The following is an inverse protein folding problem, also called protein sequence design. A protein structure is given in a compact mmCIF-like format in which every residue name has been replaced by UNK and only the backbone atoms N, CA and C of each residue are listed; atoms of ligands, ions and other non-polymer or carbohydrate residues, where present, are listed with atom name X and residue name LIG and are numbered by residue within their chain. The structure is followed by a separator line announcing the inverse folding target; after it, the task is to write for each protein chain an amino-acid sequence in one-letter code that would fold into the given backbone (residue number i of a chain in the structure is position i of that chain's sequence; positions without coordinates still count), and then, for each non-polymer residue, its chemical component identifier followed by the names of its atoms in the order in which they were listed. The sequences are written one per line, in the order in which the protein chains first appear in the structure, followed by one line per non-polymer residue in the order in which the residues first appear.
data_IF_130732208756
#
_entry.id   IF_130732208756
#
_cell.length_a   1.000
_cell.length_b   1.000
_cell.length_c   1.000
_cell.angle_alpha   90.00
_cell.angle_beta   90.00
_cell.angle_gamma   90.00
#
_symmetry.space_group_name_H-M   'P 1'
#
loop_
_entity.id
_entity.type
_entity.pdbx_description
1 polymer ?
#
# COMPACT_ATOMS: atom_id res chain seq x y z
N UNK A 1 -24.38 -3.62 -17.80
CA UNK A 1 -22.90 -4.28 -17.39
C UNK A 1 -21.87 -2.97 -17.52
N UNK A 2 -21.19 -3.47 -16.11
CA UNK A 2 -19.85 -2.56 -15.41
C UNK A 2 -18.55 -3.56 -16.54
N UNK A 3 -17.66 -2.85 -17.44
CA UNK A 3 -16.96 -2.80 -18.19
C UNK A 3 -16.05 -3.77 -17.02
N UNK A 4 -15.21 -4.73 -16.89
CA UNK A 4 -13.82 -5.08 -15.97
C UNK A 4 -12.85 -3.80 -16.36
N UNK A 5 -12.43 -3.30 -15.48
CA UNK A 5 -11.12 -2.25 -15.82
C UNK A 5 -9.93 -3.04 -15.84
N UNK A 6 -9.47 -3.34 -16.78
CA UNK A 6 -8.15 -3.52 -17.35
C UNK A 6 -7.33 -2.63 -16.77
N UNK A 7 -6.12 -3.14 -15.61
CA UNK A 7 -5.08 -2.69 -15.31
C UNK A 7 -4.27 -2.76 -16.03
N UNK A 8 -2.81 -1.52 -15.51
CA UNK A 8 -1.61 -1.81 -16.15
C UNK A 8 -0.98 -3.13 -16.07
N UNK A 9 -0.10 -3.55 -17.62
CA UNK A 9 0.34 -5.01 -17.38
C UNK A 9 1.37 -5.28 -16.03
N UNK A 10 2.01 -3.89 -15.60
CA UNK A 10 3.00 -3.76 -14.83
C UNK A 10 2.02 -3.93 -13.31
N UNK A 11 1.04 -3.57 -13.14
CA UNK A 11 0.03 -3.65 -11.89
C UNK A 11 -0.14 -5.06 -11.27
N UNK A 12 -0.50 -5.88 -12.43
CA UNK A 12 -0.62 -7.07 -12.23
C UNK A 12 0.04 -8.62 -12.19
N UNK A 13 1.69 -7.86 -12.94
CA UNK A 13 2.81 -8.66 -12.42
C UNK A 13 3.12 -8.52 -11.36
N UNK A 14 3.42 -7.11 -10.82
CA UNK A 14 3.44 -6.83 -9.43
C UNK A 14 2.49 -7.85 -8.17
N UNK A 15 1.12 -7.72 -8.64
CA UNK A 15 0.60 -8.13 -7.61
C UNK A 15 0.63 -10.20 -7.74
N UNK A 16 1.10 -10.80 -8.93
CA UNK A 16 1.37 -12.42 -9.33
C UNK A 16 2.54 -12.18 -8.40
N UNK A 17 3.76 -11.19 -8.50
CA UNK A 17 4.87 -11.46 -7.70
C UNK A 17 4.44 -11.50 -6.39
N UNK A 18 3.83 -10.71 -5.76
CA UNK A 18 3.43 -10.76 -4.17
C UNK A 18 3.28 -11.99 -4.02
N UNK A 19 1.66 -12.64 -4.76
CA UNK A 19 1.52 -13.98 -4.50
C UNK A 19 2.35 -14.71 -3.99
N UNK A 20 3.21 -15.08 -5.20
CA UNK A 20 4.38 -15.87 -5.37
C UNK A 20 5.17 -15.85 -4.00
N UNK A 21 5.70 -14.85 -3.67
CA UNK A 21 6.41 -14.39 -2.55
C UNK A 21 5.63 -14.45 -1.25
N UNK A 22 3.94 -14.62 -1.42
CA UNK A 22 3.34 -15.18 0.16
C UNK A 22 3.49 -13.84 0.76
N UNK A 23 3.57 -12.78 0.18
CA UNK A 23 2.76 -11.18 1.05
C UNK A 23 1.63 -10.92 1.49
N UNK A 24 1.46 -10.72 3.02
CA UNK A 24 0.63 -10.54 3.59
C UNK A 24 -0.80 -9.58 3.18
N UNK A 25 -0.49 -8.62 2.12
CA UNK A 25 -1.47 -8.47 1.33
C UNK A 25 -0.82 -7.12 0.66
N UNK A 26 -1.20 -6.91 -0.81
CA UNK A 26 -1.12 -5.60 -1.85
C UNK A 26 -2.14 -4.44 -1.88
N UNK A 27 -1.75 -3.82 -1.94
CA UNK A 27 -2.66 -2.64 -3.02
C UNK A 27 -2.12 -1.91 -3.61
N UNK A 28 -2.99 -1.67 -4.47
CA UNK A 28 -3.29 -0.71 -5.84
C UNK A 28 -3.88 0.83 -5.47
N UNK A 29 -2.79 1.46 -5.58
CA UNK A 29 -3.48 2.82 -4.78
C UNK A 29 -3.16 3.88 -6.36
N UNK A 30 -4.57 4.19 -7.23
CA UNK A 30 -4.26 4.98 -8.51
C UNK A 30 -4.61 6.22 -8.36
N UNK A 31 -3.53 7.26 -8.94
CA UNK A 31 -4.02 8.72 -8.81
C UNK A 31 -5.59 8.78 -9.82
N UNK A 32 -6.27 9.87 -9.46
CA UNK A 32 -7.60 10.34 -9.79
C UNK A 32 -7.18 11.19 -11.48
N UNK A 33 -6.48 11.35 -11.38
CA UNK A 33 -5.74 12.56 -12.76
C UNK A 33 -6.49 13.56 -12.95
N UNK A 34 -7.38 14.06 -12.22
CA UNK A 34 -8.36 14.63 -12.41
C UNK A 34 -8.26 15.90 -11.11
N UNK A 35 -7.10 16.26 -10.96
CA UNK A 35 -7.22 17.53 -9.70
C UNK A 35 -6.39 18.55 -10.49
N UNK A 36 -7.08 19.48 -11.21
CA UNK A 36 -7.08 20.44 -12.09
C UNK A 36 -6.76 21.35 -10.42
N UNK A 37 -6.76 21.07 -9.84
CA UNK A 37 -6.01 21.78 -8.01
C UNK A 37 -4.81 21.85 -8.02
N UNK A 38 -4.38 23.11 -7.63
CA UNK A 38 -2.90 23.07 -7.20
C UNK A 38 -2.56 22.63 -5.58
N UNK A 39 -3.43 21.47 -5.30
CA UNK A 39 -3.76 20.50 -3.60
C UNK A 39 -2.93 19.38 -3.93
N UNK A 40 -2.85 19.01 -5.23
CA UNK A 40 -1.95 17.63 -5.79
C UNK A 40 -3.10 16.45 -5.61
N UNK A 41 -2.15 15.12 -6.50
CA UNK A 41 -2.52 13.70 -6.88
C UNK A 41 -3.49 13.28 -5.63
N UNK A 42 -4.77 13.17 -6.05
CA UNK A 42 -5.78 11.99 -4.49
C UNK A 42 -5.45 10.50 -5.35
N UNK A 43 -5.00 9.78 -4.35
CA UNK A 43 -4.67 8.32 -4.75
C UNK A 43 -5.66 7.71 -3.85
N UNK A 44 -6.65 6.73 -4.48
CA UNK A 44 -7.43 6.01 -4.09
C UNK A 44 -7.31 4.55 -4.33
N UNK A 45 -7.91 3.53 -3.52
CA UNK A 45 -7.49 2.24 -3.31
C UNK A 45 -8.26 1.34 -4.62
N UNK A 46 -7.70 0.91 -5.45
CA UNK A 46 -8.62 0.12 -7.21
C UNK A 46 -8.54 -0.98 -6.96
N UNK A 47 -7.26 -1.63 -6.24
CA UNK A 47 -7.08 -3.25 -6.27
C UNK A 47 -6.32 -3.50 -5.42
N UNK A 48 -6.63 -4.56 -4.85
CA UNK A 48 -5.71 -5.38 -3.75
C UNK A 48 -6.26 -6.64 -3.85
N UNK A 49 -5.26 -7.75 -2.69
CA UNK A 49 -5.52 -8.63 -2.30
C UNK A 49 -5.16 -8.91 -0.42
N UNK A 50 -5.54 -9.63 0.10
CA UNK A 50 -5.18 -10.26 1.02
C UNK A 50 -4.55 -11.87 1.55
N UNK A 51 -3.71 -12.12 1.94
CA UNK A 51 -3.71 -13.65 2.24
C UNK A 51 -4.21 -14.18 3.21
N UNK A 52 -5.24 -14.95 3.19
CA UNK A 52 -6.21 -15.52 4.18
C UNK A 52 -5.10 -16.62 5.00
N UNK A 53 -4.05 -17.22 4.35
CA UNK A 53 -3.69 -18.44 4.74
C UNK A 53 -2.76 -17.63 5.72
N UNK A 54 -2.07 -15.99 6.17
CA UNK A 54 -1.73 -15.87 7.01
C UNK A 54 -2.60 -15.47 8.36
N UNK A 55 -2.19 -16.03 9.20
CA UNK A 55 -3.03 -16.49 10.36
C UNK A 55 -2.32 -15.21 11.68
N UNK A 56 -1.69 -14.78 11.30
CA UNK A 56 -0.82 -13.90 12.06
C UNK A 56 -1.79 -12.52 11.96
N UNK A 57 -2.27 -12.23 10.94
CA UNK A 57 -3.01 -11.02 10.60
C UNK A 57 -4.54 -11.25 10.42
N UNK A 58 -5.06 -12.58 10.23
CA UNK A 58 -6.12 -12.59 9.74
C UNK A 58 -6.89 -11.74 10.69
N UNK A 59 -7.60 -11.71 12.06
CA UNK A 59 -7.82 -11.57 12.81
C UNK A 59 -7.90 -9.95 13.01
N UNK A 60 -7.31 -9.59 12.71
CA UNK A 60 -6.77 -7.84 12.49
C UNK A 60 -7.07 -7.29 11.14
N UNK A 61 -7.44 -7.90 10.15
CA UNK A 61 -7.13 -7.58 8.47
C UNK A 61 -8.64 -6.48 8.58
N UNK A 62 -9.47 -7.51 9.07
CA UNK A 62 -10.55 -6.55 8.51
C UNK A 62 -10.50 -4.69 9.17
N UNK A 63 -10.29 -4.62 10.97
CA UNK A 63 -10.05 -3.49 11.18
C UNK A 63 -8.79 -2.83 10.71
N UNK A 64 -7.79 -3.17 9.85
CA UNK A 64 -6.77 -2.62 9.73
C UNK A 64 -7.03 -2.05 8.14
N UNK A 65 -7.98 -2.52 7.36
CA UNK A 65 -8.77 -2.20 6.10
C UNK A 65 -9.64 -0.79 6.39
N UNK A 66 -10.81 -1.65 7.97
CA UNK A 66 -11.63 -0.20 7.88
C UNK A 66 -11.08 0.89 8.05
N UNK A 67 -9.93 1.12 9.07
CA UNK A 67 -9.27 2.41 10.02
C UNK A 67 -8.51 3.07 8.89
N UNK A 68 -8.61 2.22 7.57
CA UNK A 68 -8.37 3.28 6.22
C UNK A 68 -9.38 3.83 5.81
N UNK A 69 -11.00 3.86 5.93
CA UNK A 69 -11.67 4.70 6.01
C UNK A 69 -11.93 5.67 6.73
N UNK A 70 -11.47 5.89 7.73
CA UNK A 70 -11.73 7.15 9.08
C UNK A 70 -10.55 7.75 8.82
N UNK A 71 -9.71 7.97 7.97
CA UNK A 71 -9.17 9.22 7.40
C UNK A 71 -10.27 9.99 5.94
N UNK A 72 -10.20 11.34 6.26
CA UNK A 72 -11.02 11.95 5.60
C UNK A 72 -10.12 12.48 3.85
N UNK A 73 -10.97 11.64 3.19
CA UNK A 73 -11.12 11.64 2.04
C UNK A 73 -9.98 11.50 0.60
N UNK A 74 -8.86 12.04 0.89
CA UNK A 74 -7.59 12.63 0.08
C UNK A 74 -6.49 12.31 1.25
N UNK A 75 -5.62 11.82 0.58
CA UNK A 75 -4.29 11.29 1.43
C UNK A 75 -3.67 12.15 1.48
N UNK A 76 -3.06 12.78 2.49
CA UNK A 76 -3.15 14.70 2.36
C UNK A 76 -1.38 14.59 2.08
N UNK A 77 -1.49 15.63 1.69
CA UNK A 77 0.17 16.24 1.33
C UNK A 77 0.91 15.84 2.48
N UNK A 78 1.99 14.68 2.43
CA UNK A 78 3.28 13.86 3.25
C UNK A 78 2.81 13.16 3.46
N UNK A 79 2.04 12.00 2.90
CA UNK A 79 1.78 10.59 3.01
C UNK A 79 3.02 9.74 2.51
N UNK A 80 3.16 8.83 2.54
CA UNK A 80 4.45 7.57 1.89
C UNK A 80 3.90 7.44 0.83
N UNK A 81 2.48 6.95 0.46
CA UNK A 81 1.64 7.16 -0.70
C UNK A 81 2.33 8.53 -1.80
N UNK A 82 1.99 9.74 -1.58
CA UNK A 82 2.33 11.08 -1.95
C UNK A 82 3.59 11.36 -2.35
N UNK A 83 4.48 10.83 -1.64
CA UNK A 83 5.88 11.08 -1.24
C UNK A 83 6.56 10.35 -2.81
N UNK A 84 6.17 8.74 -2.33
CA UNK A 84 6.37 7.79 -3.31
C UNK A 84 5.85 7.63 -4.96
N UNK A 85 4.86 8.58 -5.04
CA UNK A 85 3.96 8.80 -6.43
C UNK A 85 4.92 9.86 -6.66
N UNK A 86 5.44 10.84 -6.31
CA UNK A 86 5.80 12.86 -6.87
C UNK A 86 7.49 11.93 -7.14
N UNK A 87 8.08 11.27 -5.96
CA UNK A 87 9.11 11.36 -6.59
C UNK A 87 9.80 10.09 -7.35
N UNK A 88 9.05 9.03 -7.34
CA UNK A 88 9.25 7.78 -8.45
C UNK A 88 10.24 6.95 -7.12
N UNK A 89 10.55 7.62 -6.18
CA UNK A 89 11.59 6.35 -5.18
C UNK A 89 10.49 5.67 -4.17
N UNK A 90 10.98 4.17 -4.44
CA UNK A 90 10.67 2.89 -3.81
C UNK A 90 10.79 3.33 -1.98
N UNK A 91 9.98 3.33 -1.35
CA UNK A 91 10.36 3.21 -0.24
C UNK A 91 10.05 1.93 0.77
N UNK A 92 11.26 1.30 1.18
CA UNK A 92 11.21 -0.24 1.75
C UNK A 92 11.18 -0.02 3.57
N UNK A 93 10.64 -0.49 4.40
CA UNK A 93 10.75 -0.58 5.64
C UNK A 93 10.85 -2.26 6.28
N UNK A 94 11.78 -2.66 6.30
CA UNK A 94 11.52 -4.13 7.07
C UNK A 94 11.76 -3.33 8.51
N UNK A 95 11.74 -4.63 9.10
CA UNK A 95 12.13 -4.45 10.99
C UNK A 95 10.80 -3.95 11.86
N UNK A 96 10.75 -4.03 13.23
CA UNK A 96 10.03 -3.17 13.97
C UNK A 96 10.81 -2.23 13.95
N UNK A 97 11.90 -1.36 14.60
CA UNK A 97 12.27 -0.41 14.71
C UNK A 97 12.09 0.55 13.25
N UNK A 98 12.14 0.29 12.02
CA UNK A 98 12.11 1.11 11.03
C UNK A 98 10.54 1.64 10.63
N UNK A 99 9.40 0.29 10.77
CA UNK A 99 8.37 0.19 10.98
C UNK A 99 7.59 1.22 12.23
N UNK A 100 8.17 1.65 13.19
CA UNK A 100 7.84 2.10 15.11
C UNK A 100 7.89 3.47 14.85
N UNK A 101 9.48 4.00 14.28
CA UNK A 101 9.50 5.06 14.74
C UNK A 101 9.54 5.61 13.03
N UNK A 102 8.56 4.78 11.91
CA UNK A 102 8.72 5.92 10.85
C UNK A 102 7.86 7.27 11.25
N UNK A 103 8.49 8.14 10.51
CA UNK A 103 7.69 9.63 10.40
C UNK A 103 5.86 9.80 9.61
N UNK A 104 5.96 8.57 8.77
CA UNK A 104 4.77 7.90 8.07
C UNK A 104 3.88 7.34 8.98
N UNK A 105 2.44 7.85 9.42
CA UNK A 105 1.70 7.02 10.19
C UNK A 105 1.79 5.05 9.54
N UNK A 106 1.04 5.28 8.32
CA UNK A 106 0.85 4.34 7.70
C UNK A 106 2.11 2.84 7.87
N UNK A 107 3.24 3.03 8.13
CA UNK A 107 4.11 1.96 8.87
C UNK A 107 3.97 1.66 10.02
N UNK A 108 3.75 2.74 11.40
CA UNK A 108 3.40 3.21 12.29
C UNK A 108 2.40 2.26 12.17
N UNK A 109 1.28 2.32 11.96
CA UNK A 109 -0.15 1.24 12.19
C UNK A 109 0.08 0.01 11.34
N UNK A 110 0.69 -0.74 10.42
CA UNK A 110 1.35 -1.65 10.10
C UNK A 110 2.10 -2.55 11.35
N UNK A 111 2.72 -1.70 12.09
CA UNK A 111 3.42 -2.58 13.20
C UNK A 111 2.46 -2.60 14.31
N UNK A 112 1.88 -1.72 14.56
CA UNK A 112 0.69 -2.02 15.59
C UNK A 112 0.58 -3.30 15.63
N UNK A 113 -0.20 -3.86 14.07
CA UNK A 113 -1.19 -4.34 13.78
C UNK A 113 -0.11 -5.93 13.20
N UNK A 114 1.27 -6.06 13.71
CA UNK A 114 2.08 -7.10 13.36
C UNK A 114 2.80 -7.04 11.98
N UNK A 115 2.68 -6.21 11.28
CA UNK A 115 3.59 -5.96 10.14
C UNK A 115 5.16 -5.87 10.49
N UNK A 116 5.76 -6.58 9.62
CA UNK A 116 6.99 -6.96 9.91
C UNK A 116 7.99 -6.37 8.33
N UNK A 117 7.33 -6.20 7.83
CA UNK A 117 7.60 -5.40 6.22
C UNK A 117 6.61 -4.62 5.62
N UNK A 118 6.82 -3.41 5.05
CA UNK A 118 6.08 -2.40 4.66
C UNK A 118 7.20 -1.74 3.25
N UNK A 119 6.45 -2.06 2.25
CA UNK A 119 6.92 -1.37 0.93
C UNK A 119 5.94 -0.82 -0.33
N UNK A 120 6.46 0.60 -0.68
CA UNK A 120 5.65 1.33 -1.31
C UNK A 120 6.45 1.96 -2.90
N UNK A 121 6.05 1.05 -3.72
CA UNK A 121 7.02 1.36 -5.40
C UNK A 121 5.71 2.03 -6.44
N UNK A 122 6.44 3.02 -6.97
CA UNK A 122 5.42 3.93 -8.04
C UNK A 122 5.45 2.74 -9.39
N UNK A 123 4.02 2.71 -9.20
CA UNK A 123 3.88 1.77 -10.50
C UNK A 123 2.55 2.43 -11.90
N UNK A 124 2.92 3.31 -12.68
CA UNK A 124 1.98 3.51 -13.59
C UNK A 124 1.54 4.86 -13.03
N UNK A 125 0.48 4.93 -13.18
CA UNK A 125 -0.22 6.11 -12.78
C UNK A 125 -1.04 6.13 -11.05
N UNK A 126 0.02 4.97 -10.29
CA UNK A 126 -0.20 4.73 -8.80
C UNK A 126 0.78 4.37 -8.51
N UNK A 127 0.65 4.16 -6.88
CA UNK A 127 1.52 3.41 -6.16
C UNK A 127 1.02 2.03 -5.48
N UNK A 128 1.93 0.89 -5.46
CA UNK A 128 1.84 -0.52 -5.06
C UNK A 128 2.17 -0.13 -3.52
N UNK A 129 1.52 -0.69 -2.86
CA UNK A 129 1.61 -0.93 -1.08
C UNK A 129 1.79 -2.54 -0.81
N UNK A 130 2.63 -2.85 -0.21
CA UNK A 130 3.26 -4.11 0.22
C UNK A 130 3.29 -4.29 1.94
N UNK A 131 2.37 -5.14 2.59
CA UNK A 131 2.57 -5.29 3.49
C UNK A 131 3.03 -6.94 4.02
N UNK A 132 3.33 -7.00 4.82
CA UNK A 132 3.91 -8.73 5.59
C UNK A 132 4.27 -8.53 6.79
N UNK A 133 3.62 -9.83 7.52
CA UNK A 133 4.35 -9.89 8.88
C UNK A 133 5.48 -11.29 8.89
N UNK A 134 6.22 -11.27 7.81
CA UNK A 134 7.24 -11.29 7.76
C UNK A 134 8.41 -10.51 7.56
N UNK A 135 9.92 -10.47 8.44
CA UNK A 135 10.98 -9.83 7.52
C UNK A 135 11.34 -10.44 6.43
N UNK A 136 11.30 -9.51 5.72
CA UNK A 136 11.01 -9.24 4.36
C UNK A 136 12.50 -8.15 3.94
N UNK A 137 13.72 -8.71 3.79
CA UNK A 137 14.55 -7.72 3.40
C UNK A 137 14.62 -7.13 1.83
N UNK A 138 14.74 -6.11 1.92
CA UNK A 138 14.93 -5.43 0.29
C UNK A 138 16.13 -5.72 -0.12
N UNK A 139 15.98 -6.37 -1.20
CA UNK A 139 17.50 -6.05 -2.39
C UNK A 139 18.18 -4.99 -2.63
#
# INVERSE_FOLDING_TARGET
MRKKKIFPLQVEAAFNQARRERWTYAIYWESDGLSNSSLGHTLSPVKGFYNMDDFKFKDKAVSFFQLRESWPDNLTFGSVLCQVFSTSIPIWRAGEDPLASSMYYRPRQGHEYGLQTMSWIRLADGVMEFGSTELIHGD
#
